data_IF_403425579809
#
_entry.id   IF_403425579809
#
_cell.length_a   1.000
_cell.length_b   1.000
_cell.length_c   1.000
_cell.angle_alpha   90.00
_cell.angle_beta   90.00
_cell.angle_gamma   90.00
#
_symmetry.space_group_name_H-M   'P 1'
#
loop_
_entity.id
_entity.type
_entity.pdbx_description
1 polymer ?
#
# COMPACT_ATOMS: atom_id res chain seq x y z
N UNK A 1 -5.28 -5.68 3.68
CA UNK A 1 -6.07 -4.62 3.31
C UNK A 1 -6.42 -3.76 4.59
N UNK A 2 -7.05 -4.27 5.25
CA UNK A 2 -7.37 -3.19 6.51
C UNK A 2 -6.62 -3.04 7.45
N UNK A 3 -6.08 -4.19 7.62
CA UNK A 3 -4.67 -4.03 8.55
C UNK A 3 -3.14 -2.81 8.49
N UNK A 4 -3.17 -3.01 7.05
CA UNK A 4 -1.77 -2.00 6.36
C UNK A 4 -2.74 -0.70 5.98
N UNK A 5 -4.02 -0.22 5.88
CA UNK A 5 -4.43 0.80 5.56
C UNK A 5 -3.51 1.91 5.82
N UNK A 6 -3.13 2.76 6.82
CA UNK A 6 -1.96 3.62 7.51
C UNK A 6 -0.81 3.72 7.27
N UNK A 7 -0.45 2.29 7.31
CA UNK A 7 0.89 1.93 6.59
C UNK A 7 1.37 2.24 5.23
N UNK A 8 0.20 1.67 4.50
CA UNK A 8 0.17 1.73 3.10
C UNK A 8 0.51 3.41 2.80
N UNK A 9 -0.60 4.07 2.71
CA UNK A 9 -0.57 5.69 2.88
C UNK A 9 0.40 5.92 3.15
N UNK A 10 1.15 5.90 3.93
CA UNK A 10 2.66 6.57 4.62
C UNK A 10 3.45 6.34 3.66
N UNK A 11 3.69 4.84 3.39
CA UNK A 11 4.75 4.44 2.79
C UNK A 11 4.64 5.18 0.83
N UNK A 12 3.85 4.45 0.52
CA UNK A 12 2.98 5.33 -0.74
C UNK A 12 2.91 6.70 -1.22
N UNK A 13 2.70 7.49 -0.35
CA UNK A 13 2.62 8.82 -0.27
C UNK A 13 0.88 8.99 -0.31
N UNK A 14 0.26 8.25 -0.54
CA UNK A 14 -1.09 8.09 -0.76
C UNK A 14 -2.26 8.55 0.03
N UNK A 15 -1.86 9.63 0.79
CA UNK A 15 -2.98 10.04 2.24
C UNK A 15 -4.51 9.81 1.91
N UNK A 16 -4.84 9.93 0.36
CA UNK A 16 -6.82 9.66 0.04
C UNK A 16 -6.83 8.31 -0.24
N UNK A 17 -6.02 6.85 -0.74
CA UNK A 17 -6.59 5.86 -0.92
C UNK A 17 -7.41 5.51 -0.01
N UNK A 18 -8.14 4.75 -0.77
CA UNK A 18 -9.48 3.67 0.12
C UNK A 18 -8.78 2.20 0.26
N UNK A 19 -9.70 1.60 0.90
CA UNK A 19 -8.87 -0.14 0.93
C UNK A 19 -9.34 -0.78 -0.25
N UNK A 20 -10.62 -0.01 -0.55
CA UNK A 20 -11.05 -0.85 -2.26
C UNK A 20 -10.16 0.23 -3.27
N UNK A 21 -8.65 0.98 -3.33
CA UNK A 21 -8.71 1.38 -4.44
C UNK A 21 -6.90 0.28 -3.65
N UNK A 22 -6.70 -0.59 -4.09
CA UNK A 22 -5.47 -1.11 -3.61
C UNK A 22 -4.52 -0.89 -4.78
N UNK A 23 -4.77 -0.39 -6.19
CA UNK A 23 -3.31 0.13 -6.45
C UNK A 23 -3.34 1.60 -6.61
N UNK A 24 -3.73 2.28 -5.69
CA UNK A 24 -3.67 3.34 -5.15
C UNK A 24 -2.12 3.67 -4.77
N UNK A 25 -1.96 2.60 -3.86
CA UNK A 25 -0.26 2.20 -2.82
C UNK A 25 -0.14 1.18 -3.55
N UNK A 26 -0.78 -0.06 -4.17
CA UNK A 26 0.35 -0.70 -4.86
C UNK A 26 0.38 -0.98 -6.07
N UNK A 27 1.23 -1.26 -6.44
CA UNK A 27 1.78 -1.91 -8.18
C UNK A 27 1.34 -3.37 -8.76
N UNK A 28 0.63 -4.49 -7.60
CA UNK A 28 0.27 -5.87 -7.90
C UNK A 28 -1.12 -5.11 -6.73
N UNK A 29 -1.53 -6.35 -6.81
CA UNK A 29 -2.55 -7.30 -5.75
C UNK A 29 -2.15 -7.68 -4.52
N UNK A 30 -0.37 -7.77 -4.53
CA UNK A 30 -0.32 -7.77 -3.56
C UNK A 30 0.52 -6.59 -1.68
N UNK A 31 -0.06 -7.00 -0.82
CA UNK A 31 -0.23 -6.03 -0.06
C UNK A 31 1.13 -5.23 0.36
N UNK A 32 1.97 -6.13 -0.26
CA UNK A 32 3.41 -5.78 0.68
C UNK A 32 4.37 -5.31 -1.09
N UNK A 33 3.57 -4.95 -1.94
CA UNK A 33 4.11 -4.14 -2.90
C UNK A 33 3.65 -2.86 -3.16
N UNK A 34 4.66 -1.90 -2.92
CA UNK A 34 4.24 -0.33 -2.64
C UNK A 34 4.87 0.02 -4.33
N UNK A 35 3.81 0.95 -4.72
CA UNK A 35 4.35 1.88 -5.91
C UNK A 35 5.83 2.57 -5.49
N UNK A 36 6.27 2.65 -6.17
CA UNK A 36 7.34 3.76 -5.71
C UNK A 36 8.58 3.21 -4.80
N UNK A 37 8.56 1.85 -4.16
CA UNK A 37 9.10 1.24 -3.24
C UNK A 37 9.84 -0.43 -3.82
N UNK A 38 8.55 -0.74 -4.27
CA UNK A 38 8.90 -2.08 -4.28
C UNK A 38 8.21 -2.95 -3.35
N UNK A 39 8.76 -4.25 -2.94
CA UNK A 39 8.54 -4.89 -2.09
C UNK A 39 8.89 -4.60 -0.76
N UNK A 40 8.08 -4.60 0.29
CA UNK A 40 8.08 -4.17 1.35
C UNK A 40 8.19 -5.40 2.29
N UNK A 41 9.68 -5.62 3.32
CA UNK A 41 9.75 -6.93 3.62
C UNK A 41 8.88 -6.60 5.31
N UNK A 42 7.71 -7.04 5.77
CA UNK A 42 6.66 -7.16 7.06
C UNK A 42 6.88 -8.77 7.55
N UNK A 43 7.30 -8.58 9.14
CA UNK A 43 7.50 -9.89 9.84
C UNK A 43 6.48 -9.56 11.19
#
# INVERSE_FOLDING_TARGET
>A
MMHFEMMDKMISGEKRARVDQCFSCHQTDSFNNIKGVGMVKVH
#
